data_IF_456495675293
#
_entry.id   IF_456495675293
#
_cell.length_a   1.000
_cell.length_b   1.000
_cell.length_c   1.000
_cell.angle_alpha   90.00
_cell.angle_beta   90.00
_cell.angle_gamma   90.00
#
_symmetry.space_group_name_H-M   'P 1'
#
loop_
_entity.id
_entity.type
_entity.pdbx_description
1 polymer ?
#
# COMPACT_ATOMS: atom_id res chain seq x y z
N UNK A 1 18.63 -9.54 -25.78
CA UNK A 1 17.32 -10.62 -25.02
C UNK A 1 16.19 -9.80 -25.87
N UNK A 2 15.41 -10.68 -26.19
CA UNK A 2 13.71 -10.06 -27.16
C UNK A 2 12.59 -9.32 -26.07
N UNK A 3 12.37 -8.42 -26.29
CA UNK A 3 11.47 -6.80 -25.38
C UNK A 3 10.79 -8.23 -24.59
N UNK A 4 10.45 -8.83 -25.38
CA UNK A 4 8.84 -9.50 -24.77
C UNK A 4 8.84 -10.67 -23.43
N UNK A 5 10.55 -10.89 -23.30
CA UNK A 5 10.83 -11.82 -22.08
C UNK A 5 11.05 -10.72 -20.72
N UNK A 6 11.32 -9.53 -21.47
CA UNK A 6 11.69 -8.42 -19.65
C UNK A 6 11.21 -8.55 -18.57
N UNK A 7 9.64 -8.71 -18.67
CA UNK A 7 8.49 -8.71 -17.63
C UNK A 7 7.84 -9.99 -17.22
N UNK A 8 8.44 -11.25 -18.33
CA UNK A 8 7.85 -12.52 -18.32
C UNK A 8 7.63 -13.13 -16.54
N UNK A 9 9.27 -13.14 -16.47
CA UNK A 9 9.18 -13.86 -15.21
C UNK A 9 8.31 -12.86 -13.82
N UNK A 10 8.50 -11.05 -14.21
CA UNK A 10 7.56 -10.99 -12.66
C UNK A 10 5.83 -11.24 -12.97
N UNK A 11 5.73 -11.14 -14.45
CA UNK A 11 3.90 -12.01 -14.72
C UNK A 11 3.82 -12.86 -14.45
N UNK A 12 4.81 -14.28 -14.13
CA UNK A 12 4.43 -15.47 -13.73
C UNK A 12 4.15 -15.58 -12.43
N UNK A 13 4.96 -14.89 -11.46
CA UNK A 13 4.93 -15.10 -10.12
C UNK A 13 3.76 -14.07 -9.61
N UNK A 14 3.32 -13.07 -10.32
CA UNK A 14 2.20 -12.05 -10.19
C UNK A 14 0.76 -13.05 -10.17
N UNK A 15 0.85 -13.68 -11.20
CA UNK A 15 -0.15 -14.64 -11.55
C UNK A 15 -0.40 -15.88 -10.82
N UNK A 16 0.79 -16.53 -10.52
CA UNK A 16 0.90 -17.35 -9.42
C UNK A 16 -0.12 -16.71 -7.97
N UNK A 17 0.75 -15.57 -7.32
CA UNK A 17 0.09 -14.82 -6.63
C UNK A 17 -1.55 -14.78 -6.24
N UNK A 18 -1.77 -14.04 -7.74
CA UNK A 18 -3.22 -13.64 -7.53
C UNK A 18 -4.41 -14.51 -7.58
N UNK A 19 -4.01 -15.54 -7.58
CA UNK A 19 -4.67 -16.90 -7.65
C UNK A 19 -4.87 -17.51 -6.47
N UNK A 20 -3.88 -16.87 -5.27
CA UNK A 20 -3.67 -17.34 -4.03
C UNK A 20 -4.61 -16.26 -3.07
N UNK A 21 -5.11 -15.47 -3.38
CA UNK A 21 -6.03 -14.07 -2.85
C UNK A 21 -7.18 -14.55 -2.74
N UNK A 22 -7.68 -14.00 -1.32
CA UNK A 22 -8.71 -14.70 -0.71
C UNK A 22 -10.09 -13.88 -1.56
N UNK A 23 -10.42 -14.43 -2.23
CA UNK A 23 -12.42 -14.05 -3.45
C UNK A 23 -13.10 -13.63 -2.18
N UNK A 24 -14.33 -13.29 -3.02
CA UNK A 24 -15.17 -12.70 -2.00
C UNK A 24 -16.22 -13.29 -0.72
N UNK A 25 -16.11 -14.99 -0.97
CA UNK A 25 -16.89 -15.40 -0.36
C UNK A 25 -16.25 -16.09 0.96
N UNK A 26 -14.60 -15.86 0.47
CA UNK A 26 -13.65 -16.42 1.91
C UNK A 26 -13.93 -14.73 2.78
N UNK A 27 -13.66 -13.70 2.47
CA UNK A 27 -14.19 -12.40 3.28
C UNK A 27 -15.49 -12.89 3.40
N UNK A 28 -16.86 -12.79 3.03
CA UNK A 28 -18.07 -13.06 3.68
C UNK A 28 -17.82 -13.98 4.62
N UNK A 29 -17.44 -14.92 4.86
CA UNK A 29 -16.91 -15.72 6.02
C UNK A 29 -16.02 -15.17 6.66
N UNK A 30 -15.45 -14.90 6.45
CA UNK A 30 -14.66 -14.16 7.56
C UNK A 30 -15.26 -12.79 8.34
N UNK A 31 -15.82 -12.06 7.81
CA UNK A 31 -16.74 -11.06 8.29
C UNK A 31 -17.60 -11.51 9.13
N UNK A 32 -18.20 -12.82 9.22
CA UNK A 32 -19.17 -13.38 10.05
C UNK A 32 -18.37 -13.55 11.24
N UNK A 33 -17.32 -13.82 11.64
CA UNK A 33 -16.55 -14.06 12.96
C UNK A 33 -16.46 -12.96 13.58
N UNK A 34 -17.07 -12.70 14.50
CA UNK A 34 -17.10 -11.88 15.89
C UNK A 34 -15.76 -11.22 16.31
N UNK A 35 -15.25 -12.64 16.85
CA UNK A 35 -14.17 -12.90 17.45
C UNK A 35 -13.18 -12.78 16.97
N UNK A 36 -11.79 -11.87 17.77
CA UNK A 36 -10.64 -11.80 16.82
C UNK A 36 -9.91 -13.61 16.83
N UNK A 37 -9.54 -14.28 18.25
CA UNK A 37 -9.24 -15.25 17.98
C UNK A 37 -9.60 -16.74 16.73
N UNK A 38 -10.70 -16.69 16.67
CA UNK A 38 -11.50 -17.52 15.52
C UNK A 38 -11.47 -16.88 14.25
N UNK A 39 -11.60 -15.65 14.13
CA UNK A 39 -11.01 -14.50 12.66
C UNK A 39 -9.53 -14.74 12.26
N UNK A 40 -8.39 -14.88 13.58
CA UNK A 40 -6.96 -14.86 13.14
C UNK A 40 -6.93 -16.22 12.53
N UNK A 41 -7.48 -17.53 13.52
CA UNK A 41 -7.28 -18.65 13.14
C UNK A 41 -7.78 -19.14 11.33
N UNK A 42 -9.13 -18.53 11.12
CA UNK A 42 -9.91 -18.92 9.47
C UNK A 42 -9.09 -18.15 8.89
N UNK A 43 -8.70 -16.52 9.36
CA UNK A 43 -8.20 -16.13 8.03
C UNK A 43 -6.86 -16.80 8.38
N UNK A 44 -5.65 -17.40 8.92
CA UNK A 44 -4.55 -17.77 8.50
C UNK A 44 -4.79 -19.48 7.49
N UNK A 45 -6.16 -19.90 7.69
CA UNK A 45 -6.04 -20.87 6.78
C UNK A 45 -6.50 -20.43 5.26
N UNK A 46 -6.90 -19.00 5.09
CA UNK A 46 -6.99 -18.53 3.65
C UNK A 46 -5.63 -18.06 3.07
N UNK A 47 -5.61 -17.12 1.52
CA UNK A 47 -4.69 -16.45 1.20
C UNK A 47 -4.29 -15.25 2.10
N UNK A 48 -4.84 -15.15 3.35
CA UNK A 48 -4.26 -13.80 4.02
C UNK A 48 -3.36 -14.37 5.20
N UNK A 49 -2.96 -15.64 5.07
CA UNK A 49 -1.50 -16.14 6.30
C UNK A 49 -0.56 -15.24 6.19
N UNK A 50 -0.32 -15.02 5.09
CA UNK A 50 1.20 -13.98 4.94
C UNK A 50 1.09 -12.87 5.51
N UNK A 51 0.18 -12.18 5.83
CA UNK A 51 0.20 -10.86 6.56
C UNK A 51 -0.07 -10.83 7.69
N UNK A 52 -0.99 -12.46 8.10
CA UNK A 52 -1.36 -12.34 9.75
C UNK A 52 -0.74 -13.29 10.85
N UNK A 53 0.43 -13.85 9.64
CA UNK A 53 1.06 -15.35 10.39
C UNK A 53 1.77 -14.94 11.95
N UNK A 54 2.11 -14.13 11.90
CA UNK A 54 2.95 -13.23 13.39
C UNK A 54 2.15 -12.52 14.34
N UNK A 55 1.04 -12.38 13.77
CA UNK A 55 -0.27 -11.60 14.75
C UNK A 55 -1.21 -12.44 15.80
N UNK A 56 -1.28 -12.68 17.46
CA UNK A 56 -1.63 -13.13 18.30
C UNK A 56 -3.15 -11.93 18.46
N UNK A 57 -3.89 -12.61 18.98
CA UNK A 57 -5.50 -11.74 19.84
C UNK A 57 -5.02 -10.90 20.77
N UNK A 58 -3.55 -10.88 20.95
CA UNK A 58 -2.76 -10.05 22.16
C UNK A 58 -2.13 -9.00 21.90
N UNK A 59 -1.82 -9.28 20.33
CA UNK A 59 -1.00 -7.99 19.70
C UNK A 59 -1.42 -6.75 19.69
N UNK A 60 -0.86 -5.67 20.34
CA UNK A 60 -1.74 -4.51 20.85
C UNK A 60 -1.95 -3.52 18.96
N UNK A 61 -2.39 -3.10 18.92
CA UNK A 61 -3.50 -2.42 17.66
C UNK A 61 -2.07 -1.53 16.92
N UNK A 62 -1.41 -0.88 17.59
CA UNK A 62 -0.21 -0.40 16.56
C UNK A 62 1.03 -1.22 16.64
N UNK A 63 1.05 -2.37 17.02
CA UNK A 63 2.02 -3.07 16.80
C UNK A 63 1.71 -4.40 15.52
N UNK A 64 0.30 -4.53 15.72
CA UNK A 64 -0.04 -5.00 14.11
C UNK A 64 -0.18 -3.82 13.21
N UNK A 65 -0.71 -3.10 13.15
CA UNK A 65 -0.18 -1.97 12.03
C UNK A 65 1.29 -1.75 11.34
N UNK A 66 1.95 -2.11 12.19
CA UNK A 66 3.54 -2.09 12.00
C UNK A 66 4.43 -3.15 11.30
N UNK A 67 3.55 -3.90 12.07
CA UNK A 67 3.97 -5.24 11.63
C UNK A 67 3.30 -5.48 9.85
N UNK A 68 1.56 -4.89 9.55
CA UNK A 68 1.43 -5.43 8.48
C UNK A 68 2.46 -4.09 7.00
N UNK A 69 2.71 -2.84 7.96
CA UNK A 69 3.15 -1.92 7.64
C UNK A 69 4.76 -2.40 6.60
N UNK A 70 5.01 -3.36 7.87
CA UNK A 70 6.35 -4.10 7.20
C UNK A 70 6.49 -5.38 6.48
N UNK A 71 5.91 -6.09 6.36
CA UNK A 71 4.79 -6.92 5.38
C UNK A 71 4.42 -6.46 3.67
N UNK A 72 4.39 -5.09 3.85
CA UNK A 72 3.62 -4.82 2.49
C UNK A 72 4.96 -4.08 1.93
N UNK A 73 6.17 -3.87 2.52
CA UNK A 73 7.42 -3.04 2.38
C UNK A 73 8.34 -4.40 1.92
N UNK A 74 8.25 -5.83 2.63
CA UNK A 74 8.94 -6.93 2.45
C UNK A 74 8.07 -7.18 1.01
N UNK A 75 7.12 -7.38 0.81
CA UNK A 75 6.73 -7.27 -0.25
C UNK A 75 6.65 -6.67 -1.58
N UNK A 76 7.04 -5.37 -1.59
CA UNK A 76 7.89 -4.52 -2.42
C UNK A 76 9.10 -4.73 -2.73
N UNK A 77 9.64 -4.89 -1.84
CA UNK A 77 11.00 -5.17 -2.43
C UNK A 77 11.41 -6.60 -2.65
N UNK A 78 10.42 -7.88 -2.92
CA UNK A 78 10.20 -8.45 -2.96
C UNK A 78 9.67 -8.79 -4.95
N UNK A 79 8.56 -8.04 -5.28
CA UNK A 79 8.21 -7.47 -6.17
C UNK A 79 9.46 -6.97 -7.17
N UNK A 80 10.05 -5.90 -6.48
CA UNK A 80 11.06 -5.16 -7.00
C UNK A 80 11.89 -5.93 -7.74
N UNK A 81 12.35 -7.15 -7.16
CA UNK A 81 13.35 -8.55 -7.72
C UNK A 81 13.07 -8.71 -8.67
N UNK A 82 11.66 -8.91 -9.01
CA UNK A 82 11.05 -9.62 -10.26
C UNK A 82 10.78 -8.83 -11.59
N UNK A 83 10.98 -7.70 -11.16
CA UNK A 83 10.95 -6.55 -12.28
C UNK A 83 12.37 -5.70 -13.26
N UNK A 84 12.44 -5.94 -14.53
CA UNK A 84 13.61 -5.51 -14.66
C UNK A 84 14.04 -4.27 -13.79
N UNK A 85 15.70 -4.35 -13.66
CA UNK A 85 16.86 -3.35 -13.64
C UNK A 85 16.11 -2.24 -13.41
N UNK A 86 15.78 -1.69 -14.70
CA UNK A 86 15.63 -0.07 -14.21
C UNK A 86 14.10 0.24 -13.85
N UNK A 87 12.91 -0.18 -14.12
CA UNK A 87 12.19 -0.51 -13.00
C UNK A 87 12.18 -0.43 -11.50
N UNK A 88 13.25 -1.19 -11.21
CA UNK A 88 12.87 -1.85 -9.40
C UNK A 88 12.96 -0.22 -8.79
N UNK A 89 13.80 0.57 -9.18
CA UNK A 89 13.47 1.60 -8.42
C UNK A 89 12.21 2.12 -7.93
N UNK A 90 10.74 2.58 -9.58
CA UNK A 90 9.85 2.72 -9.54
C UNK A 90 9.40 1.61 -8.36
N UNK A 91 9.07 0.92 -8.48
CA UNK A 91 8.71 -0.27 -7.54
C UNK A 91 9.03 0.08 -6.24
N UNK A 92 9.63 -0.34 -5.60
CA UNK A 92 10.44 0.47 -4.75
C UNK A 92 10.10 2.07 -3.75
N UNK A 93 9.84 3.02 -4.56
CA UNK A 93 9.52 3.81 -4.20
C UNK A 93 7.85 3.75 -4.09
N UNK A 94 7.00 3.00 -4.14
CA UNK A 94 5.77 2.62 -3.72
C UNK A 94 5.76 2.39 -2.04
N UNK A 95 6.73 1.82 -1.27
CA UNK A 95 6.81 0.97 -0.23
C UNK A 95 6.82 2.74 0.71
N UNK A 96 6.44 3.83 0.21
CA UNK A 96 6.80 4.94 1.02
C UNK A 96 5.39 4.96 1.56
N UNK A 97 4.52 4.89 0.68
CA UNK A 97 3.46 5.05 0.15
C UNK A 97 2.18 5.38 1.74
N UNK A 98 2.21 3.91 2.10
CA UNK A 98 1.48 3.63 3.91
C UNK A 98 2.55 4.93 4.44
N UNK A 99 3.60 5.03 4.87
CA UNK A 99 3.56 6.18 5.63
C UNK A 99 4.18 7.40 5.49
N UNK A 100 3.33 7.89 4.08
CA UNK A 100 3.29 9.35 3.23
C UNK A 100 2.25 10.33 4.23
N UNK A 101 1.13 9.77 4.59
CA UNK A 101 0.52 10.75 5.41
C UNK A 101 1.20 11.14 6.73
N UNK A 102 1.48 10.04 7.29
CA UNK A 102 2.13 10.28 8.64
C UNK A 102 3.77 11.26 8.56
N UNK A 103 3.81 11.08 6.99
CA UNK A 103 5.00 12.09 6.97
C UNK A 103 4.30 13.53 6.44
N UNK A 104 3.28 13.89 6.05
CA UNK A 104 2.72 14.85 5.62
C UNK A 104 2.06 15.59 7.12
N UNK A 105 1.94 14.81 7.86
CA UNK A 105 1.00 15.52 9.18
C UNK A 105 2.53 16.40 10.21
N UNK A 106 3.87 15.32 10.08
CA UNK A 106 5.12 15.92 10.82
C UNK A 106 5.81 17.17 9.69
N UNK A 107 5.12 17.33 8.75
CA UNK A 107 5.68 18.26 8.22
C UNK A 107 4.62 19.42 8.29
N UNK A 108 4.15 19.81 8.99
CA UNK A 108 2.60 20.49 8.48
C UNK A 108 3.37 21.26 10.47
N UNK A 109 4.37 20.58 11.41
CA UNK A 109 4.85 20.76 12.49
C UNK A 109 4.11 20.15 13.74
N UNK A 110 3.18 19.38 13.13
CA UNK A 110 1.88 18.77 14.35
C UNK A 110 3.39 18.04 15.36
N UNK A 111 2.61 17.86 16.52
CA UNK A 111 3.58 16.72 17.28
C UNK A 111 3.33 15.20 17.16
N UNK A 112 4.97 14.82 17.18
CA UNK A 112 4.73 13.33 16.98
C UNK A 112 4.18 12.81 17.80
N UNK A 113 3.62 11.14 17.71
CA UNK A 113 2.99 10.38 18.40
C UNK A 113 3.75 9.35 18.21
N UNK A 114 3.67 8.69 19.26
CA UNK A 114 5.02 7.60 19.89
C UNK A 114 5.36 6.05 18.76
N UNK A 115 3.99 5.95 18.16
CA UNK A 115 3.90 4.83 16.90
C UNK A 115 4.90 5.68 15.29
N UNK A 116 5.10 6.48 15.47
CA UNK A 116 5.74 7.65 15.05
C UNK A 116 7.41 7.14 14.67
N UNK A 117 7.85 7.48 16.22
CA UNK A 117 8.90 7.42 16.61
C UNK A 117 9.57 5.89 17.14
N UNK A 118 8.58 5.27 16.86
CA UNK A 118 8.74 3.45 16.90
C UNK A 118 8.98 3.26 15.14
N UNK A 119 8.55 3.59 14.30
CA UNK A 119 8.31 3.35 12.91
C UNK A 119 10.06 4.27 12.11
N UNK A 120 10.42 2.95 11.26
CA UNK A 120 11.60 2.81 11.61
C UNK A 120 11.89 4.18 10.02
N UNK A 121 10.81 4.25 9.08
CA UNK A 121 11.03 5.37 8.12
C UNK A 121 10.51 6.64 8.54
N UNK A 122 9.93 6.87 9.92
CA UNK A 122 9.75 7.82 10.48
C UNK A 122 10.89 8.53 11.15
N UNK A 123 11.28 7.63 12.21
CA UNK A 123 11.78 7.95 13.46
C UNK A 123 12.20 9.42 13.36
N UNK A 124 13.40 9.45 12.04
CA UNK A 124 14.41 10.41 12.27
C UNK A 124 13.53 12.00 12.05
N UNK A 125 12.47 12.08 11.54
CA UNK A 125 11.53 12.55 11.40
C UNK A 125 10.37 13.33 12.85
N UNK A 126 10.50 12.34 13.04
CA UNK A 126 9.43 12.03 14.07
C UNK A 126 10.36 12.47 15.50
N UNK A 127 11.81 12.19 15.60
CA UNK A 127 12.73 12.39 16.90
C UNK A 127 12.90 14.16 16.44
N UNK A 128 12.77 14.83 15.25
CA UNK A 128 13.56 16.39 15.12
C UNK A 128 12.44 16.98 15.71
N UNK A 129 12.98 18.56 16.06
CA UNK A 129 12.28 19.37 16.09
C UNK A 129 11.85 20.01 15.06
N UNK A 130 10.28 20.43 15.57
CA UNK A 130 9.41 20.79 14.10
C UNK A 130 10.27 22.14 13.36
N UNK A 131 10.83 22.92 13.22
CA UNK A 131 11.96 23.78 12.65
C UNK A 131 12.70 23.22 11.91
N UNK A 132 13.43 21.86 12.36
CA UNK A 132 14.60 21.57 12.00
C UNK A 132 14.41 19.99 10.81
N UNK A 133 12.75 19.87 11.11
CA UNK A 133 12.25 18.33 9.72
C UNK A 133 12.30 18.70 8.96
N UNK A 134 12.58 19.77 8.21
CA UNK A 134 12.73 19.94 6.45
C UNK A 134 14.52 19.64 6.24
N UNK A 135 15.19 20.06 7.18
CA UNK A 135 16.74 19.54 6.99
C UNK A 135 16.71 18.40 6.88
N UNK A 136 16.09 17.21 8.12
CA UNK A 136 15.99 15.94 8.55
C UNK A 136 15.48 15.08 7.15
N UNK A 137 14.65 15.99 6.40
CA UNK A 137 14.02 15.20 5.77
C UNK A 137 14.70 14.96 4.17
N UNK A 138 15.37 16.19 4.20
CA UNK A 138 16.47 16.63 2.94
C UNK A 138 17.52 15.99 3.14
N UNK A 139 18.19 14.90 3.94
CA UNK A 139 19.20 14.20 4.39
C UNK A 139 18.56 12.51 4.21
N UNK A 140 17.25 12.56 4.27
CA UNK A 140 16.63 10.83 4.39
C UNK A 140 16.16 10.40 3.48
N UNK A 141 15.82 8.94 3.45
CA UNK A 141 14.85 8.19 2.67
C UNK A 141 13.33 9.66 1.65
N UNK A 142 13.09 10.55 2.73
CA UNK A 142 12.03 11.44 2.04
C UNK A 142 12.43 12.63 1.42
N UNK A 143 14.06 12.66 1.04
CA UNK A 143 14.73 13.94 0.54
C UNK A 143 14.37 14.15 -0.65
N UNK A 144 13.97 13.26 -1.72
CA UNK A 144 12.91 13.66 -2.84
C UNK A 144 11.23 14.10 -3.12
N UNK A 145 11.37 13.88 -1.59
CA UNK A 145 9.88 14.72 -1.47
C UNK A 145 9.89 16.56 -1.09
N UNK A 146 11.14 16.66 -0.79
CA UNK A 146 11.65 18.28 -0.76
C UNK A 146 11.11 18.83 0.53
N UNK A 147 11.78 19.59 1.36
CA UNK A 147 10.88 20.37 2.62
C UNK A 147 10.67 21.93 1.44
N UNK A 148 9.86 22.58 2.31
CA UNK A 148 9.20 23.99 1.95
C UNK A 148 8.12 24.66 0.44
N UNK A 149 7.89 23.44 -0.27
CA UNK A 149 7.49 23.13 -1.66
C UNK A 149 6.36 23.33 -0.89
N UNK A 150 5.18 24.24 -1.57
CA UNK A 150 4.14 24.44 -1.45
C UNK A 150 2.90 23.48 -2.12
N UNK A 151 3.12 22.48 -2.64
CA UNK A 151 2.84 21.05 -3.60
C UNK A 151 2.40 20.35 -2.21
N UNK A 152 1.42 19.55 -2.10
CA UNK A 152 1.54 18.38 -1.03
C UNK A 152 2.04 17.07 -1.13
N UNK A 153 2.72 16.89 -0.15
CA UNK A 153 3.49 15.62 0.06
C UNK A 153 3.10 14.52 -1.32
N UNK A 154 2.09 14.20 -1.29
CA UNK A 154 1.22 12.89 -2.41
C UNK A 154 1.70 13.70 -4.03
N UNK A 155 1.92 14.86 -4.12
CA UNK A 155 1.75 15.34 -5.75
C UNK A 155 3.55 14.82 -5.96
N UNK A 156 4.49 15.62 -4.81
CA UNK A 156 5.26 15.55 -4.82
C UNK A 156 6.00 13.79 -4.89
N UNK A 157 5.36 12.94 -4.33
CA UNK A 157 5.90 11.78 -4.16
C UNK A 157 5.53 11.01 -5.86
N UNK A 158 4.14 11.88 -6.17
CA UNK A 158 3.54 11.18 -7.52
C UNK A 158 5.27 11.80 -8.54
N UNK A 159 4.86 12.82 -8.73
CA UNK A 159 6.34 13.68 -9.28
C UNK A 159 7.52 12.96 -9.24
N UNK A 160 8.25 12.23 -8.41
CA UNK A 160 9.70 11.94 -8.40
C UNK A 160 8.82 9.96 -8.12
N UNK A 161 7.96 9.33 -8.14
CA UNK A 161 7.65 8.42 -9.07
C UNK A 161 7.63 8.16 -10.45
N UNK A 162 7.38 8.91 -10.81
CA UNK A 162 7.27 9.49 -12.47
C UNK A 162 8.52 9.97 -13.18
N UNK A 163 9.26 10.33 -12.14
CA UNK A 163 10.99 10.32 -12.58
C UNK A 163 11.82 9.08 -12.68
N UNK A 164 11.31 8.41 -11.84
CA UNK A 164 11.56 7.54 -11.62
C UNK A 164 11.47 5.94 -12.94
N UNK A 165 11.24 6.32 -13.70
CA UNK A 165 9.97 5.04 -15.10
C UNK A 165 10.57 5.87 -16.02
N UNK A 166 11.52 4.30 -16.59
CA UNK A 166 11.93 4.19 -17.75
C UNK A 166 12.01 4.91 -18.37
N UNK A 167 12.27 5.70 -19.85
CA UNK A 167 11.42 6.24 -20.80
C UNK A 167 11.54 5.61 -22.02
N UNK A 168 10.33 4.73 -21.52
CA UNK A 168 9.21 4.14 -23.12
C UNK A 168 7.85 4.61 -22.92
N UNK A 169 7.89 5.90 -24.05
CA UNK A 169 6.81 6.55 -24.17
C UNK A 169 5.28 5.93 -23.79
N UNK A 170 5.00 4.73 -24.84
CA UNK A 170 4.21 4.41 -24.89
C UNK A 170 3.82 2.90 -23.47
N UNK A 171 4.52 2.91 -22.74
CA UNK A 171 4.28 2.58 -20.94
C UNK A 171 3.68 3.74 -19.91
N UNK A 172 4.38 4.73 -20.14
CA UNK A 172 4.00 5.84 -19.64
C UNK A 172 2.54 6.13 -19.38
N UNK A 173 1.91 6.10 -20.85
CA UNK A 173 0.96 6.43 -20.80
C UNK A 173 0.22 5.54 -20.43
N UNK A 174 -0.05 4.72 -20.00
CA UNK A 174 -0.92 3.49 -19.47
C UNK A 174 -0.41 3.52 -17.90
N UNK A 175 0.78 3.54 -17.40
CA UNK A 175 0.74 4.40 -15.92
C UNK A 175 -0.36 5.77 -15.95
N UNK A 176 0.12 6.56 -16.32
CA UNK A 176 -0.58 7.82 -16.46
C UNK A 176 -2.28 7.46 -15.94
N UNK A 177 -2.66 6.58 -17.01
CA UNK A 177 -3.93 5.83 -16.77
C UNK A 177 -4.33 5.21 -15.54
N UNK A 178 -3.45 4.67 -14.86
CA UNK A 178 -3.96 3.87 -13.42
C UNK A 178 -3.72 5.16 -12.52
N UNK A 179 -2.85 5.90 -12.73
CA UNK A 179 -2.57 7.24 -11.71
C UNK A 179 -3.75 8.20 -11.99
N UNK A 180 -4.99 8.23 -13.17
CA UNK A 180 -6.41 8.86 -13.10
C UNK A 180 -7.27 8.34 -12.60
N UNK A 181 -7.12 6.70 -12.87
CA UNK A 181 -8.32 5.88 -12.00
C UNK A 181 -7.61 6.35 -10.39
N UNK A 182 -6.72 5.44 -10.19
CA UNK A 182 -6.57 5.93 -8.51
C UNK A 182 -7.11 7.38 -8.16
N UNK A 183 -6.58 8.45 -8.57
CA UNK A 183 -7.07 10.01 -8.67
C UNK A 183 -8.26 10.08 -8.26
N UNK A 184 -9.66 9.44 -9.59
CA UNK A 184 -10.75 9.38 -9.30
C UNK A 184 -11.38 8.63 -8.42
N UNK A 185 -10.74 7.07 -7.48
CA UNK A 185 -11.08 6.71 -6.55
C UNK A 185 -11.27 7.35 -5.81
N UNK A 186 -9.83 7.65 -4.99
CA UNK A 186 -9.69 8.92 -3.91
C UNK A 186 -10.64 10.02 -3.98
N UNK A 187 -10.85 10.88 -4.95
CA UNK A 187 -12.00 11.67 -4.99
C UNK A 187 -13.63 11.57 -4.59
N UNK A 188 -13.76 10.51 -5.00
CA UNK A 188 -14.98 9.47 -5.18
C UNK A 188 -15.25 9.02 -3.62
N UNK A 189 -14.27 8.26 -3.20
CA UNK A 189 -14.23 7.63 -1.48
C UNK A 189 -13.92 8.99 -0.67
N UNK A 190 -13.55 9.73 -1.17
CA UNK A 190 -13.42 11.29 0.48
C UNK A 190 -15.03 12.08 0.16
N UNK A 191 -15.75 12.12 -1.10
CA UNK A 191 -17.29 12.66 -0.98
C UNK A 191 -18.34 11.81 -0.76
N UNK A 192 -18.18 10.58 -0.83
CA UNK A 192 -19.10 9.82 -0.48
C UNK A 192 -19.54 9.35 0.67
N UNK A 193 -20.65 8.99 1.02
CA UNK A 193 -21.34 8.29 2.05
C UNK A 193 -20.62 6.98 1.97
N UNK A 194 -21.15 5.92 3.07
CA UNK A 194 -20.64 4.65 3.56
C UNK A 194 -20.80 3.54 2.24
N UNK A 195 -21.65 3.37 2.13
CA UNK A 195 -22.04 2.96 0.61
C UNK A 195 -21.96 3.22 -0.59
N UNK A 196 -21.59 4.64 -1.02
CA UNK A 196 -20.60 5.51 -2.11
C UNK A 196 -18.97 5.13 -2.19
N UNK A 197 -18.05 5.13 -0.93
CA UNK A 197 -17.09 4.22 -0.24
C UNK A 197 -16.73 2.75 -1.06
N UNK A 198 -17.70 2.04 -0.62
CA UNK A 198 -17.72 0.20 -0.62
C UNK A 198 -17.94 0.41 -2.22
N UNK A 199 -19.16 0.90 -2.94
CA UNK A 199 -19.23 0.94 -4.57
C UNK A 199 -17.79 1.66 -5.45
N UNK A 200 -17.02 2.73 -5.25
CA UNK A 200 -15.78 2.91 -5.36
C UNK A 200 -14.70 2.24 -5.21
N UNK A 201 -14.58 2.02 -4.03
CA UNK A 201 -13.86 0.17 -4.14
C UNK A 201 -14.00 -0.81 -4.79
N UNK A 202 -15.08 -1.60 -5.19
CA UNK A 202 -15.53 -2.17 -6.15
C UNK A 202 -15.03 -2.20 -7.32
N UNK A 203 -15.58 -1.14 -7.91
CA UNK A 203 -15.19 -0.18 -9.20
C UNK A 203 -13.80 -0.07 -9.64
N UNK A 204 -13.10 0.16 -8.60
CA UNK A 204 -11.42 0.04 -8.60
C UNK A 204 -11.08 -0.79 -9.19
N UNK A 205 -11.54 -1.89 -7.79
CA UNK A 205 -11.12 -3.87 -8.15
C UNK A 205 -11.09 -3.90 -9.70
N UNK A 206 -12.33 -3.62 -9.46
CA UNK A 206 -12.79 -4.37 -11.18
C UNK A 206 -11.91 -3.77 -12.35
N UNK A 207 -11.65 -2.71 -12.61
CA UNK A 207 -10.89 -1.72 -13.36
C UNK A 207 -9.24 -2.64 -13.11
N UNK A 208 -8.66 -2.29 -12.24
CA UNK A 208 -7.35 -2.58 -11.71
C UNK A 208 -7.84 -4.42 -12.39
N UNK A 209 -8.06 -5.38 -12.09
CA UNK A 209 -8.24 -6.90 -12.51
C UNK A 209 -8.37 -6.84 -13.83
N UNK A 210 -9.27 -5.90 -14.52
CA UNK A 210 -8.98 -6.03 -16.07
C UNK A 210 -8.18 -5.42 -16.69
N UNK A 211 -7.35 -4.52 -15.97
CA UNK A 211 -5.49 -3.79 -16.43
C UNK A 211 -4.50 -4.63 -16.20
N UNK A 212 -5.17 -5.86 -15.44
CA UNK A 212 -4.09 -6.90 -15.20
C UNK A 212 -3.82 -7.69 -15.98
N UNK A 213 -5.54 -8.38 -16.42
CA UNK A 213 -5.45 -9.33 -17.78
C UNK A 213 -5.49 -8.50 -18.96
N UNK A 214 -5.58 -7.23 -19.00
CA UNK A 214 -5.05 -6.55 -20.73
C UNK A 214 -3.56 -6.30 -20.93
N UNK A 215 -2.90 -6.16 -19.66
CA UNK A 215 -1.72 -5.08 -19.98
C UNK A 215 -0.69 -6.57 -19.38
N UNK A 216 -0.49 -7.86 -20.29
CA UNK A 216 0.45 -8.24 -20.35
C UNK A 216 2.03 -7.97 -20.38
N UNK A 217 2.95 -8.34 -19.73
CA UNK A 217 4.55 -8.38 -19.59
C UNK A 217 4.64 -6.56 -20.04
N UNK A 218 4.37 -5.57 -19.16
CA UNK A 218 4.12 -4.82 -18.71
C UNK A 218 4.38 -3.81 -17.22
N UNK A 219 5.45 -2.83 -16.86
CA UNK A 219 4.96 -2.56 -15.73
C UNK A 219 3.36 -2.40 -15.29
N UNK A 220 2.52 -2.14 -15.96
CA UNK A 220 1.43 -1.43 -15.31
C UNK A 220 0.61 -2.81 -14.85
N UNK A 221 0.93 -3.70 -15.47
CA UNK A 221 0.23 -5.03 -14.10
C UNK A 221 1.23 -5.14 -13.04
N UNK A 222 2.22 -4.87 -13.11
CA UNK A 222 2.99 -4.90 -11.54
C UNK A 222 2.13 -3.79 -10.87
N UNK A 223 1.92 -2.78 -11.05
CA UNK A 223 1.35 -1.34 -10.01
C UNK A 223 -0.03 -1.91 -9.85
N UNK A 224 -0.39 -2.52 -11.10
CA UNK A 224 -1.99 -2.56 -11.14
C UNK A 224 -2.26 -3.92 -9.37
N UNK A 225 -1.34 -4.95 -9.91
CA UNK A 225 -1.11 -5.88 -8.94
C UNK A 225 -1.02 -5.23 -7.32
N UNK A 226 -0.04 -4.58 -6.83
CA UNK A 226 0.38 -3.91 -6.11
C UNK A 226 -0.92 -3.35 -5.41
N UNK A 227 -1.50 -2.76 -6.02
CA UNK A 227 -2.65 -1.51 -5.77
C UNK A 227 -3.89 -2.83 -5.19
N UNK A 228 -3.98 -4.06 -5.63
CA UNK A 228 -4.79 -4.66 -5.51
C UNK A 228 -4.51 -5.37 -4.10
N UNK A 229 -3.21 -5.39 -4.03
CA UNK A 229 -2.92 -6.14 -2.49
C UNK A 229 -2.86 -4.95 -1.75
N UNK A 230 -2.81 -3.46 -1.88
CA UNK A 230 -3.08 -2.06 -0.85
C UNK A 230 -4.41 -1.90 -0.92
N UNK A 231 -5.67 -2.61 -1.66
CA UNK A 231 -6.98 -2.39 -1.27
C UNK A 231 -6.91 -3.77 -0.10
N UNK A 232 -6.72 -4.82 -0.33
CA UNK A 232 -6.99 -5.95 0.39
C UNK A 232 -6.02 -5.51 1.65
N UNK A 233 -5.04 -5.03 2.13
CA UNK A 233 -4.17 -4.77 3.34
C UNK A 233 -5.29 -3.81 3.88
N UNK A 234 -6.03 -2.71 2.70
CA UNK A 234 -6.85 -1.71 4.00
C UNK A 234 -8.43 -2.43 4.21
N UNK A 235 -8.66 -3.66 4.03
CA UNK A 235 -9.70 -4.59 4.10
C UNK A 235 -9.68 -5.04 5.01
N UNK A 236 -8.21 -5.87 5.20
CA UNK A 236 -7.78 -6.58 6.33
C UNK A 236 -7.43 -5.97 7.52
N UNK A 237 -6.75 -4.36 7.43
CA UNK A 237 -7.06 -3.46 8.51
C UNK A 237 -8.10 -2.95 9.31
N UNK A 238 -9.42 -2.63 8.21
CA UNK A 238 -10.80 -2.51 8.72
C UNK A 238 -10.88 -3.87 9.67
N UNK A 239 -11.09 -4.67 8.96
CA UNK A 239 -11.35 -6.35 10.08
C UNK A 239 -10.91 -6.77 11.10
N UNK A 240 -9.04 -6.40 11.37
CA UNK A 240 -8.70 -6.50 12.59
C UNK A 240 -8.77 -4.61 13.19
N UNK A 241 -9.19 -3.69 13.04
CA UNK A 241 -9.48 -2.65 14.19
C UNK A 241 -11.03 -3.18 14.46
N UNK A 242 -11.64 -3.36 13.85
CA UNK A 242 -13.43 -3.67 14.18
C UNK A 242 -13.56 -4.30 15.05
N UNK A 243 -12.45 -5.69 15.44
CA UNK A 243 -12.47 -6.84 16.49
C UNK A 243 -11.70 -6.26 17.77
N UNK A 244 -10.72 -5.45 17.12
CA UNK A 244 -9.46 -5.42 18.10
C UNK A 244 -10.50 -4.20 19.27
N UNK A 245 -11.29 -3.70 18.60
CA UNK A 245 -12.35 -2.28 19.06
C UNK A 245 -13.62 -3.07 20.03
N UNK A 246 -14.30 -4.38 19.38
CA UNK A 246 -15.08 -5.10 19.68
C UNK A 246 -14.79 -6.25 21.62
N UNK A 247 -13.42 -6.63 20.93
CA UNK A 247 -12.95 -7.20 22.62
C UNK A 247 -12.03 -6.85 23.49
N UNK A 248 -12.53 -5.89 23.43
CA UNK A 248 -11.84 -4.69 25.02
C UNK A 248 -13.13 -3.65 25.48
N UNK A 249 -14.34 -4.01 24.97
CA UNK A 249 -15.42 -3.34 25.76
C UNK A 249 -15.85 -4.58 26.74
N UNK A 250 -15.61 -4.51 28.09
CA UNK A 250 -15.96 -5.24 28.79
C UNK A 250 -17.47 -5.66 28.96
N UNK A 251 -18.24 -6.98 28.67
CA UNK A 251 -19.38 -7.32 28.95
C UNK A 251 -19.78 -7.28 30.53
#
# INVERSE_FOLDING_TARGET
>A
MSPVSAFAYAQARIQARYGQRPNEAVWEMLHALAELPAWLEQARASGLRHWIANLSPTTPPHEAERLLRAHLRALIEEVARWVPPPWRAAVRWTAMLPDLPAAAYLLRGEPAHDWMREEPNLRALANAEPGLRPRVLAQGPWAALGAGRADPPLARWLEEWRRRWPGVRGRQAALEQLVTLVRAYRLAFGQGEAAGAWAARCALTSSLEALLRRAFLSPVAVFAWLLLVALELERLRAELLTRAHFSSEPH
#
